data_IF_551899900813
#
_entry.id   IF_551899900813
#
_cell.length_a   1.000
_cell.length_b   1.000
_cell.length_c   1.000
_cell.angle_alpha   90.00
_cell.angle_beta   90.00
_cell.angle_gamma   90.00
#
_symmetry.space_group_name_H-M   'P 1'
#
loop_
_entity.id
_entity.type
_entity.pdbx_description
1 polymer ?
#
# COMPACT_ATOMS: atom_id res chain seq x y z
N UNK A 1 -2.14 21.83 14.34
CA UNK A 1 -1.60 22.12 12.74
C UNK A 1 -0.32 21.25 12.54
N UNK A 2 -1.24 19.85 11.81
CA UNK A 2 -0.43 18.94 11.44
C UNK A 2 0.95 18.87 11.02
N UNK A 3 2.27 18.45 11.28
CA UNK A 3 4.02 18.37 11.08
C UNK A 3 4.29 17.87 10.00
N UNK A 4 3.34 17.01 9.13
CA UNK A 4 3.45 16.30 7.74
C UNK A 4 3.77 17.39 6.90
N UNK A 5 2.97 18.59 6.80
CA UNK A 5 3.00 19.55 5.69
C UNK A 5 4.40 20.18 5.45
N UNK A 6 5.32 20.50 6.41
CA UNK A 6 6.38 20.96 6.22
C UNK A 6 7.55 19.88 5.61
N UNK A 7 7.16 18.74 5.73
CA UNK A 7 8.16 18.00 5.45
C UNK A 7 8.24 17.39 3.41
N UNK A 8 9.13 17.47 3.31
CA UNK A 8 9.21 16.94 1.91
C UNK A 8 8.93 15.81 1.17
N UNK A 9 7.86 14.95 1.97
CA UNK A 9 7.09 13.47 1.97
C UNK A 9 6.16 14.18 0.82
N UNK A 10 6.01 13.36 -0.33
CA UNK A 10 5.36 13.13 -0.89
C UNK A 10 4.03 12.21 -0.29
N UNK A 11 2.73 13.05 -0.39
CA UNK A 11 1.41 12.31 -0.13
C UNK A 11 0.58 12.16 -1.32
N UNK A 12 -0.02 10.82 -1.28
CA UNK A 12 -1.23 10.69 -2.40
C UNK A 12 -2.26 10.16 -1.68
N UNK A 13 -3.23 10.88 -1.41
CA UNK A 13 -4.44 10.36 -0.32
C UNK A 13 -5.05 9.75 -1.00
N UNK A 14 -6.71 9.15 0.03
CA UNK A 14 -7.72 8.41 -0.73
C UNK A 14 -8.72 8.77 -1.88
N UNK A 15 -8.86 9.90 -1.29
CA UNK A 15 -9.43 10.54 -2.24
C UNK A 15 -9.08 11.45 -4.06
N UNK A 16 -7.81 11.06 -3.72
CA UNK A 16 -7.10 11.66 -4.98
C UNK A 16 -6.66 10.62 -6.20
N UNK A 17 -6.77 8.78 -5.47
CA UNK A 17 -7.00 7.92 -6.06
C UNK A 17 -7.81 7.39 -6.02
N UNK A 18 -9.16 7.92 -5.44
CA UNK A 18 -10.50 7.49 -5.99
C UNK A 18 -10.37 8.36 -7.36
N UNK A 19 -10.19 9.64 -7.43
CA UNK A 19 -10.64 10.63 -8.38
C UNK A 19 -9.84 10.21 -9.55
N UNK A 20 -8.05 10.05 -9.73
CA UNK A 20 -7.38 9.41 -10.69
C UNK A 20 -6.93 7.78 -10.80
N UNK A 21 -7.51 6.94 -10.14
CA UNK A 21 -7.00 5.51 -10.37
C UNK A 21 -5.59 5.28 -9.46
N UNK A 22 -5.33 4.06 -9.06
CA UNK A 22 -4.56 3.74 -8.33
C UNK A 22 -3.57 3.58 -9.34
N UNK A 23 -3.50 3.10 -10.70
CA UNK A 23 -2.34 3.57 -11.13
C UNK A 23 -1.87 4.27 -11.60
N UNK A 24 -2.91 5.36 -11.70
CA UNK A 24 -2.09 7.03 -11.90
C UNK A 24 -1.70 7.57 -10.82
N UNK A 25 -2.25 7.48 -9.55
CA UNK A 25 -1.02 7.66 -8.13
C UNK A 25 0.12 6.64 -7.94
N UNK A 26 0.16 5.12 -8.92
CA UNK A 26 1.47 4.99 -8.78
C UNK A 26 2.69 5.51 -9.57
N UNK A 27 2.02 5.72 -10.68
CA UNK A 27 3.41 6.37 -11.45
C UNK A 27 3.49 8.33 -10.90
N UNK A 28 2.45 8.20 -10.81
CA UNK A 28 2.81 10.09 -9.62
C UNK A 28 4.06 9.51 -8.36
N UNK A 29 3.83 8.45 -7.68
CA UNK A 29 4.54 7.82 -6.36
C UNK A 29 6.28 8.07 -7.64
N UNK A 30 6.39 7.06 -8.67
CA UNK A 30 7.53 6.95 -8.95
C UNK A 30 8.33 8.01 -9.42
N UNK A 31 7.63 9.13 -9.93
CA UNK A 31 8.28 10.43 -10.17
C UNK A 31 8.72 10.73 -8.97
N UNK A 32 8.82 10.89 -7.85
CA UNK A 32 9.18 11.35 -6.74
C UNK A 32 10.38 10.41 -6.21
N UNK A 33 10.14 8.79 -6.37
CA UNK A 33 11.09 7.90 -6.11
C UNK A 33 11.88 7.12 -6.67
N UNK A 34 11.93 7.46 -7.68
CA UNK A 34 12.88 7.36 -8.73
C UNK A 34 13.92 8.64 -9.15
N UNK A 35 13.98 9.81 -8.42
CA UNK A 35 15.17 10.66 -8.41
C UNK A 35 16.43 10.35 -9.04
N UNK A 36 17.23 10.79 -9.77
CA UNK A 36 18.36 10.38 -9.81
C UNK A 36 19.71 10.58 -9.04
N UNK A 37 19.14 10.54 -7.65
CA UNK A 37 19.90 10.98 -6.60
C UNK A 37 19.73 9.58 -5.66
N UNK A 38 18.46 8.68 -6.12
CA UNK A 38 18.13 7.76 -5.18
C UNK A 38 18.48 6.25 -5.96
N UNK A 39 19.12 5.61 -5.25
CA UNK A 39 19.32 4.13 -5.64
C UNK A 39 18.20 3.00 -5.94
N UNK A 40 17.43 3.56 -5.80
CA UNK A 40 15.90 3.01 -5.66
C UNK A 40 14.63 3.05 -4.50
N UNK A 41 14.16 2.02 -4.51
CA UNK A 41 12.77 1.86 -3.58
C UNK A 41 12.50 1.09 -2.86
N UNK A 42 12.12 1.12 -1.69
CA UNK A 42 11.29 -0.05 -0.84
C UNK A 42 9.98 0.26 -0.64
N UNK A 43 9.32 -1.05 -1.07
CA UNK A 43 7.13 -0.70 -0.60
C UNK A 43 7.43 -1.49 0.85
N UNK A 44 7.00 -0.38 1.79
CA UNK A 44 6.42 -0.93 3.04
C UNK A 44 4.88 -0.69 2.83
N UNK A 45 4.54 -2.07 2.72
CA UNK A 45 3.00 -2.29 2.69
C UNK A 45 2.01 -2.68 3.90
N UNK A 46 1.64 -2.38 4.23
CA UNK A 46 0.60 -2.80 5.61
C UNK A 46 -0.43 -3.66 4.98
N UNK A 47 -1.08 -4.26 5.50
CA UNK A 47 -1.90 -5.33 5.17
C UNK A 47 -3.42 -4.72 5.61
N UNK A 48 -3.51 -3.95 6.33
CA UNK A 48 -4.91 -3.08 6.82
C UNK A 48 -5.22 -2.01 5.70
N UNK A 49 -4.32 -1.84 4.67
CA UNK A 49 -4.48 -0.43 3.94
C UNK A 49 -6.05 -1.50 2.88
N UNK A 50 -6.14 -2.57 3.26
CA UNK A 50 -7.19 -2.90 2.13
C UNK A 50 -8.47 -2.75 2.95
N UNK A 51 -9.40 -2.76 2.20
CA UNK A 51 -11.32 -3.30 2.93
C UNK A 51 -11.56 -3.78 4.30
N UNK A 52 -11.73 -3.46 4.93
CA UNK A 52 -12.19 -4.40 6.31
C UNK A 52 -12.63 -6.01 5.87
N UNK A 53 -13.78 -5.66 4.56
CA UNK A 53 -14.28 -7.06 3.88
C UNK A 53 -13.42 -7.47 3.35
N UNK A 54 -12.39 -7.13 3.02
CA UNK A 54 -11.40 -7.92 2.45
C UNK A 54 -10.42 -8.72 3.08
N UNK A 55 -9.61 -7.93 4.09
CA UNK A 55 -8.73 -8.32 4.96
C UNK A 55 -8.82 -7.92 6.26
N UNK A 56 -9.81 -8.62 6.78
CA UNK A 56 -10.02 -8.78 8.48
C UNK A 56 -9.06 -9.03 9.37
N UNK A 57 -7.96 -9.58 9.11
CA UNK A 57 -6.95 -10.25 9.90
C UNK A 57 -5.92 -9.24 9.99
N UNK A 58 -6.00 -8.11 10.58
CA UNK A 58 -5.10 -7.08 10.76
C UNK A 58 -5.79 -6.26 12.67
N UNK A 59 -4.58 -6.19 13.04
CA UNK A 59 -4.92 -5.59 14.67
C UNK A 59 -5.83 -4.14 13.93
N UNK A 60 -5.60 -3.26 13.08
CA UNK A 60 -6.43 -1.78 12.51
C UNK A 60 -7.67 -1.92 11.35
N UNK A 61 -8.76 -3.05 10.98
CA UNK A 61 -9.20 -2.68 9.99
C UNK A 61 -9.97 -1.48 9.69
N UNK A 62 -9.49 -1.51 8.09
CA UNK A 62 -10.38 0.52 7.36
C UNK A 62 -11.91 -0.12 6.06
N UNK A 63 -12.69 0.12 7.18
CA UNK A 63 -13.89 0.49 6.20
C UNK A 63 -13.87 1.07 4.68
N UNK A 64 -12.95 2.04 5.06
CA UNK A 64 -12.50 2.95 3.93
C UNK A 64 -11.43 2.54 2.59
N UNK A 65 -11.12 1.10 3.20
CA UNK A 65 -9.47 0.55 2.63
C UNK A 65 -9.65 0.65 0.94
N UNK A 66 -8.84 -0.25 0.30
CA UNK A 66 -8.98 -0.44 -0.91
C UNK A 66 -9.41 -1.93 -1.17
N UNK A 67 -9.84 -1.96 -2.36
CA UNK A 67 -9.71 -2.88 -3.03
C UNK A 67 -8.84 -3.62 -3.47
N UNK A 68 -8.70 -4.78 -3.51
CA UNK A 68 -7.72 -5.73 -4.44
C UNK A 68 -6.87 -5.13 -5.70
N UNK A 69 -8.19 -5.05 -6.77
CA UNK A 69 -8.20 -4.16 -7.85
C UNK A 69 -7.52 -2.77 -8.02
N UNK A 70 -7.28 -2.08 -6.73
CA UNK A 70 -6.42 -0.98 -6.86
C UNK A 70 -5.32 -1.28 -6.28
N UNK A 71 -5.29 -2.00 -5.46
CA UNK A 71 -3.77 -2.70 -4.96
C UNK A 71 -3.23 -3.24 -5.95
N UNK A 72 -3.73 -3.70 -6.48
CA UNK A 72 -3.23 -4.71 -7.78
C UNK A 72 -2.28 -3.67 -8.63
N UNK A 73 -3.31 -2.87 -9.20
CA UNK A 73 -3.31 -2.03 -10.28
C UNK A 73 -1.86 -0.89 -9.67
N UNK A 74 -1.67 -0.22 -8.67
CA UNK A 74 -0.52 -0.28 -7.61
C UNK A 74 0.61 -0.36 -7.64
N UNK A 75 0.82 -1.84 -7.09
CA UNK A 75 1.73 -2.91 -6.89
C UNK A 75 2.79 -2.79 -8.41
N UNK A 76 1.47 -3.02 -9.39
CA UNK A 76 1.71 -3.75 -11.14
C UNK A 76 3.15 -2.50 -11.67
N UNK A 77 2.42 -1.47 -11.28
CA UNK A 77 3.11 -0.44 -11.83
C UNK A 77 4.30 -0.32 -11.08
N UNK A 78 4.95 0.19 -9.54
CA UNK A 78 5.52 0.33 -8.69
C UNK A 78 6.69 -1.12 -9.00
N UNK A 79 6.31 -2.13 -8.79
CA UNK A 79 7.01 -3.45 -9.15
C UNK A 79 7.67 -3.47 -10.29
N UNK A 80 7.24 -2.95 -11.56
CA UNK A 80 7.51 -2.97 -12.25
C UNK A 80 8.73 -2.11 -13.09
N UNK A 81 8.92 -1.08 -12.09
CA UNK A 81 9.78 -0.04 -12.46
C UNK A 81 11.25 -0.91 -11.99
N UNK A 82 12.57 -0.49 -12.03
CA UNK A 82 14.09 -1.41 -12.47
C UNK A 82 14.40 -1.35 -10.81
N UNK A 83 13.62 -0.08 -10.57
CA UNK A 83 14.32 1.24 -9.28
C UNK A 83 13.52 0.05 -7.64
N UNK A 84 12.59 -0.76 -8.02
CA UNK A 84 12.47 -1.34 -7.05
C UNK A 84 12.86 -2.29 -6.78
N UNK A 85 13.94 -2.36 -5.04
CA UNK A 85 14.79 -3.09 -4.39
C UNK A 85 14.25 -4.32 -3.90
N UNK A 86 12.86 -3.66 -3.41
CA UNK A 86 11.98 -5.01 -2.61
C UNK A 86 11.20 -4.63 -2.19
N UNK A 87 9.80 -5.25 -1.76
CA UNK A 87 8.91 -4.99 -0.54
C UNK A 87 8.92 -5.82 0.83
N UNK A 88 8.21 -5.40 2.32
CA UNK A 88 7.49 -5.75 3.04
C UNK A 88 5.99 -5.74 3.18
N UNK A 89 5.55 -6.73 3.63
CA UNK A 89 4.03 -6.80 4.06
C UNK A 89 4.30 -7.20 5.61
N UNK A 90 2.74 -6.00 5.81
CA UNK A 90 3.27 -5.75 7.23
C UNK A 90 1.72 -5.91 8.51
N UNK A 91 1.48 -6.00 9.52
CA UNK A 91 0.46 -6.07 10.31
C UNK A 91 -0.52 -7.14 9.97
N UNK A 92 -0.44 -8.12 9.27
CA UNK A 92 -1.01 -9.41 9.45
C UNK A 92 -0.69 -9.97 10.75
N UNK A 93 -2.31 -9.95 10.98
CA UNK A 93 -2.47 -10.78 12.37
C UNK A 93 -3.48 -11.78 11.71
N UNK A 94 -3.18 -13.29 11.56
CA UNK A 94 -4.11 -14.02 11.28
C UNK A 94 -4.94 -14.50 12.53
N UNK A 95 -4.76 -14.41 13.74
CA UNK A 95 -5.37 -14.87 15.13
C UNK A 95 -6.93 -13.59 14.56
N UNK A 96 -6.91 -12.89 14.18
CA UNK A 96 -8.07 -11.80 13.94
C UNK A 96 -9.49 -12.53 12.24
N UNK A 97 -8.18 -13.38 11.68
CA UNK A 97 -9.47 -13.81 10.91
C UNK A 97 -10.84 -14.83 11.48
N UNK A 98 -12.04 -14.17 10.88
CA UNK A 98 -13.06 -15.20 11.14
C UNK A 98 -13.36 -16.89 10.48
N UNK A 99 -12.29 -17.06 9.84
CA UNK A 99 -12.13 -18.03 9.26
C UNK A 99 -10.83 -19.10 9.58
N UNK A 100 -10.83 -19.82 10.31
CA UNK A 100 -9.73 -20.78 11.03
C UNK A 100 -8.24 -20.81 9.91
N UNK A 101 -7.57 -19.85 9.82
CA UNK A 101 -6.34 -19.67 9.29
C UNK A 101 -5.35 -21.00 10.05
N UNK A 102 -5.73 -21.28 11.00
CA UNK A 102 -4.57 -22.24 11.54
C UNK A 102 -4.54 -23.54 11.12
N UNK A 103 -5.37 -23.49 9.67
CA UNK A 103 -5.01 -24.71 8.64
C UNK A 103 -4.65 -24.43 7.51
N UNK A 104 -3.88 -23.12 7.18
CA UNK A 104 -3.46 -22.87 5.64
C UNK A 104 -2.02 -22.36 5.64
N UNK A 105 -1.03 -23.19 6.98
CA UNK A 105 0.52 -23.18 7.13
C UNK A 105 0.54 -24.48 8.09
N UNK A 106 0.26 -25.51 7.00
CA UNK A 106 1.05 -26.96 7.20
C UNK A 106 1.14 -27.51 5.51
#
# INVERSE_FOLDING_TARGET
MYSFYHSRIKIIEREQMAAEGAESCARLALERVTLPELAGFWIHLDADVLNASIMPAVDSPNEAGITIAELTGLLGILLASPHAAGMHVTILDPARSQRDLRRCFC
#
